data_IF_215024929849
#
_entry.id   IF_215024929849
#
_cell.length_a   1.000
_cell.length_b   1.000
_cell.length_c   1.000
_cell.angle_alpha   90.00
_cell.angle_beta   90.00
_cell.angle_gamma   90.00
#
_symmetry.space_group_name_H-M   'P 1'
#
loop_
_entity.id
_entity.type
_entity.pdbx_description
1 polymer ?
#
# COMPACT_ATOMS: atom_id res chain seq x y z
N UNK A 1 -4.65 -9.12 5.90
CA UNK A 1 -4.35 -7.61 5.69
C UNK A 1 -3.69 -7.79 4.26
N UNK A 2 -3.75 -6.95 3.77
CA UNK A 2 -3.51 -6.44 2.30
C UNK A 2 -2.67 -4.90 2.02
N UNK A 3 -2.15 -4.97 0.84
CA UNK A 3 -1.69 -3.53 0.81
C UNK A 3 -2.20 -3.17 -1.08
N UNK A 4 -1.98 -2.04 -1.47
CA UNK A 4 -2.82 -1.26 -2.71
C UNK A 4 -2.05 -0.36 -3.00
N UNK A 5 -1.40 -0.07 -4.24
CA UNK A 5 -0.33 0.97 -4.43
C UNK A 5 -1.14 1.55 -5.75
N UNK A 6 -1.68 2.42 -5.43
CA UNK A 6 -2.66 3.43 -6.60
C UNK A 6 -2.03 4.37 -7.52
N UNK A 7 -1.53 3.53 -9.17
CA UNK A 7 -0.78 4.69 -9.84
C UNK A 7 0.57 4.44 -9.34
N UNK A 8 1.33 3.87 -8.98
CA UNK A 8 2.74 3.93 -8.55
C UNK A 8 4.01 4.55 -9.62
N UNK A 9 4.68 5.62 -9.11
CA UNK A 9 5.52 6.01 -10.36
C UNK A 9 6.85 6.23 -10.20
N UNK A 10 7.20 5.06 -9.08
CA UNK A 10 8.44 5.22 -8.74
C UNK A 10 8.19 4.16 -8.69
N UNK A 11 9.25 3.09 -9.75
CA UNK A 11 9.69 1.49 -9.89
C UNK A 11 10.00 0.91 -8.41
N UNK A 12 11.36 1.82 -8.10
CA UNK A 12 11.96 1.54 -7.29
C UNK A 12 11.29 1.21 -5.68
N UNK A 13 10.79 2.42 -5.47
CA UNK A 13 9.87 2.43 -4.32
C UNK A 13 8.77 1.39 -4.04
N UNK A 14 7.87 0.70 -5.53
CA UNK A 14 6.39 -0.11 -5.65
C UNK A 14 7.77 -1.51 -5.53
N UNK A 15 9.08 -1.83 -6.11
CA UNK A 15 9.44 -3.03 -5.83
C UNK A 15 10.20 -3.26 -4.47
N UNK A 16 10.70 -2.35 -3.70
CA UNK A 16 10.72 -2.95 -2.28
C UNK A 16 9.83 -3.00 -1.46
N UNK A 17 8.13 -2.11 -1.67
CA UNK A 17 7.49 -2.66 -1.06
C UNK A 17 6.64 -4.27 -1.18
N UNK A 18 7.04 -4.58 -2.17
CA UNK A 18 6.79 -5.72 -3.14
C UNK A 18 7.48 -7.00 -2.35
N UNK A 19 8.74 -6.12 -2.29
CA UNK A 19 9.65 -7.27 -1.09
C UNK A 19 9.18 -7.43 -0.12
N UNK A 20 9.08 -6.59 0.78
CA UNK A 20 8.32 -6.36 2.13
C UNK A 20 6.86 -7.50 2.08
N UNK A 21 6.24 -7.13 1.12
CA UNK A 21 4.88 -7.89 1.38
C UNK A 21 5.42 -9.52 1.00
N UNK A 22 6.17 -9.89 0.26
CA UNK A 22 6.71 -11.19 -0.04
C UNK A 22 7.49 -11.78 1.49
N UNK A 23 8.13 -11.01 2.08
CA UNK A 23 8.77 -11.52 3.32
C UNK A 23 7.69 -11.18 4.50
N UNK A 24 6.61 -10.83 4.40
CA UNK A 24 5.35 -10.83 5.63
C UNK A 24 4.23 -11.61 5.12
N UNK A 25 4.29 -12.54 4.05
CA UNK A 25 3.59 -12.85 3.38
C UNK A 25 1.84 -12.06 3.45
N UNK A 26 2.10 -10.68 3.15
CA UNK A 26 0.88 -9.58 2.92
C UNK A 26 0.67 -9.78 1.26
N UNK A 27 -0.35 -9.82 0.96
CA UNK A 27 -0.96 -9.63 -0.49
C UNK A 27 -0.86 -8.42 -0.88
N UNK A 28 -0.60 -8.19 -1.90
CA UNK A 28 -0.04 -6.93 -2.92
C UNK A 28 -1.26 -6.42 -4.09
N UNK A 29 -1.50 -5.07 -4.44
CA UNK A 29 -2.36 -4.98 -5.91
C UNK A 29 -1.62 -3.67 -5.62
N UNK A 30 -1.92 -3.60 -7.57
CA UNK A 30 -1.24 -2.15 -7.88
C UNK A 30 -2.33 -1.95 -8.91
N UNK A 31 -2.78 -0.90 -8.95
CA UNK A 31 -3.93 -0.19 -9.57
C UNK A 31 -3.47 0.96 -10.92
N UNK A 32 -3.40 0.09 -11.85
CA UNK A 32 -3.18 0.86 -12.95
C UNK A 32 -3.88 2.29 -13.53
N UNK A 33 -3.24 3.34 -14.21
CA UNK A 33 -1.25 2.63 -14.71
C UNK A 33 -0.59 3.23 -13.73
N UNK A 34 0.09 2.45 -13.64
CA UNK A 34 1.52 2.59 -13.35
C UNK A 34 2.55 3.36 -14.08
N UNK A 35 3.01 3.89 -13.75
CA UNK A 35 4.10 5.15 -14.29
C UNK A 35 5.70 4.56 -15.06
N UNK A 36 5.42 2.97 -14.26
CA UNK A 36 6.72 2.51 -15.62
C UNK A 36 5.55 0.98 -15.38
N UNK A 37 6.95 0.18 -16.38
CA UNK A 37 6.85 -0.95 -17.02
C UNK A 37 7.06 -1.77 -16.23
N UNK A 38 6.35 -3.54 -15.47
CA UNK A 38 6.42 -4.55 -15.19
C UNK A 38 8.72 -5.34 -15.44
N UNK A 39 8.75 -4.70 -16.71
CA UNK A 39 10.16 -5.08 -17.54
C UNK A 39 11.02 -3.97 -16.92
N UNK A 40 10.40 -3.05 -15.90
CA UNK A 40 11.51 -1.72 -15.52
C UNK A 40 12.97 -2.83 -14.97
N UNK A 41 13.94 -2.07 -14.91
CA UNK A 41 14.98 -2.74 -14.67
C UNK A 41 15.35 -2.25 -13.23
N UNK A 42 14.82 -0.89 -12.68
CA UNK A 42 15.17 -0.36 -11.20
C UNK A 42 13.88 -0.96 -10.42
N UNK A 43 12.97 -1.60 -11.11
CA UNK A 43 11.53 -2.39 -10.56
C UNK A 43 12.15 -3.34 -9.87
N UNK A 44 12.58 -4.27 -10.98
CA UNK A 44 13.05 -5.69 -11.20
C UNK A 44 14.44 -5.83 -10.09
N UNK A 45 15.32 -4.95 -10.03
CA UNK A 45 16.23 -4.78 -9.04
C UNK A 45 15.77 -4.66 -7.67
N UNK A 46 14.98 -3.71 -7.70
CA UNK A 46 14.28 -3.34 -6.03
C UNK A 46 13.78 -4.76 -5.76
N UNK A 47 12.50 -5.19 -6.23
CA UNK A 47 12.21 -6.05 -6.00
C UNK A 47 12.71 -7.87 -5.76
N UNK A 48 13.83 -7.56 -6.62
CA UNK A 48 15.01 -9.13 -6.69
C UNK A 48 13.63 -10.16 -6.94
N UNK A 49 14.74 -11.70 -6.69
CA UNK A 49 13.93 -13.01 -6.64
C UNK A 49 12.44 -12.85 -5.47
N UNK A 50 12.01 -12.02 -5.22
CA UNK A 50 10.67 -12.01 -4.40
C UNK A 50 9.51 -11.46 -5.25
N UNK A 51 10.04 -10.77 -6.30
CA UNK A 51 8.70 -10.97 -7.27
C UNK A 51 7.92 -11.67 -7.76
N UNK A 52 8.54 -13.12 -7.80
CA UNK A 52 8.04 -14.17 -7.87
C UNK A 52 7.43 -14.69 -6.87
N UNK A 53 7.27 -14.94 -5.37
CA UNK A 53 7.12 -15.15 -4.29
C UNK A 53 5.84 -14.60 -3.78
N UNK A 54 5.71 -12.94 -4.36
CA UNK A 54 4.48 -12.00 -3.82
C UNK A 54 3.21 -12.17 -4.17
N UNK A 55 1.94 -12.66 -3.41
CA UNK A 55 0.74 -12.66 -4.21
C UNK A 55 0.11 -11.12 -4.68
N UNK A 56 0.48 -11.10 -5.61
CA UNK A 56 0.07 -9.45 -6.26
C UNK A 56 -0.70 -9.75 -7.02
N UNK A 57 -2.12 -8.96 -7.04
CA UNK A 57 -2.88 -8.45 -8.10
C UNK A 57 -2.82 -7.35 -8.66
N UNK A 58 -2.97 -7.23 -10.05
CA UNK A 58 -2.73 -6.01 -11.05
C UNK A 58 -4.47 -5.76 -11.01
N UNK A 59 -4.60 -4.68 -11.00
CA UNK A 59 -5.98 -3.88 -11.70
C UNK A 59 -6.08 -3.49 -12.80
N UNK A 60 -6.49 -3.49 -13.60
CA UNK A 60 -6.09 -2.33 -15.17
C UNK A 60 -6.61 -0.64 -14.55
N UNK A 61 -7.68 -0.98 -13.58
CA UNK A 61 -8.10 0.64 -13.18
C UNK A 61 -8.52 0.50 -11.65
N UNK A 62 -8.74 1.90 -11.43
CA UNK A 62 -9.45 2.59 -10.37
C UNK A 62 -10.66 1.53 -9.90
N UNK A 63 -11.50 1.44 -10.98
CA UNK A 63 -13.07 1.51 -10.97
C UNK A 63 -13.34 -0.23 -10.63
N UNK A 64 -12.35 -0.73 -11.58
CA UNK A 64 -12.07 -2.46 -10.92
C UNK A 64 -11.72 -3.31 -9.95
N UNK A 65 -10.12 -2.49 -9.23
CA UNK A 65 -9.53 -2.42 -7.92
C UNK A 65 -11.36 -2.29 -6.97
N UNK A 66 -12.20 -0.82 -7.01
CA UNK A 66 -13.38 -0.99 -6.33
C UNK A 66 -14.38 -1.85 -6.28
N UNK A 67 -14.88 -2.04 -7.33
CA UNK A 67 -15.96 -3.17 -7.59
C UNK A 67 -15.36 -4.28 -6.75
N UNK A 68 -14.42 -4.78 -7.34
CA UNK A 68 -13.55 -6.47 -6.54
C UNK A 68 -13.35 -5.69 -4.86
N UNK A 69 -12.66 -5.07 -4.65
CA UNK A 69 -12.85 -4.17 -2.65
C UNK A 69 -14.31 -4.68 -2.28
N UNK A 70 -14.91 -3.55 -3.09
CA UNK A 70 -16.76 -3.65 -2.50
C UNK A 70 -17.17 -4.98 -2.12
N UNK A 71 -17.30 -5.80 -3.54
CA UNK A 71 -17.92 -7.30 -3.65
C UNK A 71 -17.61 -8.48 -2.51
N UNK A 72 -15.99 -8.02 -2.09
CA UNK A 72 -15.44 -8.56 -0.41
C UNK A 72 -15.92 -8.04 0.64
N UNK A 73 -16.33 -6.73 0.61
CA UNK A 73 -16.60 -6.18 2.13
C UNK A 73 -15.06 -5.87 2.65
N UNK A 74 -13.85 -5.29 1.79
CA UNK A 74 -12.92 -4.78 2.80
C UNK A 74 -12.62 -3.58 2.91
N UNK A 75 -12.37 -3.13 4.08
CA UNK A 75 -12.42 -1.31 4.64
C UNK A 75 -11.00 -1.22 3.47
N UNK A 76 -11.29 0.34 3.09
CA UNK A 76 -9.62 0.89 2.39
C UNK A 76 -9.75 1.96 3.30
N UNK A 77 -8.17 1.84 3.81
CA UNK A 77 -7.27 2.97 4.58
C UNK A 77 -6.19 3.57 4.38
N UNK A 78 -6.14 4.54 3.86
CA UNK A 78 -5.71 5.44 2.88
C UNK A 78 -4.98 6.20 3.25
N UNK A 79 -3.60 6.11 3.22
CA UNK A 79 -2.27 6.69 3.96
C UNK A 79 -1.88 8.03 3.14
N UNK A 80 -1.75 8.51 3.77
CA UNK A 80 -1.77 10.42 3.32
C UNK A 80 -1.32 11.62 4.26
N UNK A 81 -0.93 11.96 3.52
CA UNK A 81 -0.02 13.69 4.91
C UNK A 81 -1.00 14.45 4.77
N UNK A 82 -2.33 14.33 4.16
CA UNK A 82 -4.01 14.94 4.83
C UNK A 82 -4.75 14.43 5.58
N UNK A 83 -4.37 13.18 6.06
CA UNK A 83 -5.28 12.50 7.04
C UNK A 83 -5.73 13.03 8.40
N UNK A 84 -6.70 12.19 8.86
CA UNK A 84 -7.16 12.75 10.04
C UNK A 84 -7.31 12.14 11.08
N UNK A 85 -6.40 11.26 11.38
CA UNK A 85 -6.06 10.43 12.32
C UNK A 85 -4.52 9.89 12.34
N UNK A 86 -4.30 9.02 13.27
CA UNK A 86 -3.11 9.02 13.84
C UNK A 86 -3.36 7.73 13.21
N UNK A 87 -2.17 7.14 12.66
CA UNK A 87 -1.82 5.46 11.86
C UNK A 87 -1.99 4.94 13.34
N UNK A 88 -1.22 4.93 14.38
CA UNK A 88 -1.28 4.04 15.80
C UNK A 88 -2.22 4.07 16.48
N UNK A 89 -2.88 5.21 16.20
CA UNK A 89 -4.65 5.27 16.83
C UNK A 89 -5.66 4.55 16.44
N UNK A 90 -5.24 3.82 15.23
CA UNK A 90 -6.84 3.04 14.55
C UNK A 90 -6.46 1.54 15.04
N UNK A 91 -7.73 1.21 14.90
CA UNK A 91 -8.30 -0.44 15.50
C UNK A 91 -8.22 -0.97 13.80
N UNK A 92 -6.82 -1.52 13.22
CA UNK A 92 -6.97 -2.68 12.03
C UNK A 92 -7.62 -3.85 12.45
N UNK A 93 -8.13 -4.04 11.31
CA UNK A 93 -8.62 -5.77 11.18
C UNK A 93 -7.82 -6.98 9.97
N UNK A 94 -8.00 -7.82 10.60
CA UNK A 94 -7.22 -8.80 9.26
C UNK A 94 -7.53 -8.48 7.13
N UNK A 95 -8.90 -8.07 7.36
CA UNK A 95 -9.27 -7.72 6.00
C UNK A 95 -9.14 -6.25 5.62
N UNK A 96 -7.96 -6.27 5.90
CA UNK A 96 -7.82 -4.00 6.00
C UNK A 96 -6.94 -4.43 4.83
N UNK A 97 -7.11 -3.05 3.88
CA UNK A 97 -6.37 -2.91 2.69
C UNK A 97 -5.74 -1.69 2.63
N UNK A 98 -4.57 -1.62 2.86
CA UNK A 98 -3.61 0.13 3.42
C UNK A 98 -3.39 0.42 1.67
N UNK A 99 -4.21 1.54 1.49
CA UNK A 99 -3.96 1.90 0.04
C UNK A 99 -2.69 3.28 0.59
N UNK A 100 -1.76 3.34 -0.58
CA UNK A 100 -1.09 4.37 -1.25
C UNK A 100 -1.25 4.97 -2.06
N UNK A 101 -1.07 5.83 -2.28
CA UNK A 101 -1.32 7.03 -3.63
C UNK A 101 0.15 7.00 -4.20
N UNK A 102 -0.14 7.75 -5.41
CA UNK A 102 1.63 8.11 -6.21
C UNK A 102 2.16 8.92 -5.55
N UNK A 103 3.29 9.31 -5.63
CA UNK A 103 4.55 9.54 -4.91
C UNK A 103 4.94 11.37 -5.53
N UNK A 104 4.16 11.43 -6.50
CA UNK A 104 4.21 12.67 -7.33
C UNK A 104 3.01 13.47 -6.53
N UNK A 105 1.72 12.66 -6.57
CA UNK A 105 0.62 13.32 -6.82
C UNK A 105 -1.09 12.61 -5.74
N UNK A 106 -0.30 11.81 -4.88
CA UNK A 106 -1.50 11.23 -3.81
C UNK A 106 -2.23 10.71 -4.90
N UNK A 107 -3.27 10.65 -4.21
CA UNK A 107 -4.50 9.85 -4.69
C UNK A 107 -5.66 11.03 -5.33
N UNK A 108 -6.98 10.78 -6.31
CA UNK A 108 -7.71 11.27 -6.62
C UNK A 108 -8.78 11.72 -5.51
N UNK A 109 -9.56 12.69 -6.02
CA UNK A 109 -10.55 13.09 -5.00
C UNK A 109 -11.79 11.97 -5.03
N UNK A 110 -11.91 11.46 -6.35
CA UNK A 110 -12.82 9.79 -5.95
C UNK A 110 -12.56 8.69 -5.22
N UNK A 111 -10.68 8.70 -5.06
CA UNK A 111 -10.06 7.74 -4.42
C UNK A 111 -10.19 7.65 -2.56
N UNK A 112 -9.90 9.65 -2.98
CA UNK A 112 -10.17 9.97 -1.29
C UNK A 112 -11.49 9.42 -0.78
N UNK A 113 -12.61 10.18 -1.26
CA UNK A 113 -14.10 9.62 -1.26
C UNK A 113 -14.36 8.02 -0.78
N UNK A 114 -13.70 7.26 -1.32
CA UNK A 114 -14.10 6.25 -1.44
C UNK A 114 -13.20 5.45 -0.10
N UNK A 115 -12.23 6.28 0.51
CA UNK A 115 -11.84 5.25 1.80
C UNK A 115 -12.46 5.58 2.85
N UNK A 116 -12.41 4.26 3.57
CA UNK A 116 -13.47 4.38 4.95
C UNK A 116 -12.57 5.06 6.31
N UNK A 117 -11.05 5.23 5.95
CA UNK A 117 -10.17 6.16 6.61
C UNK A 117 -9.03 6.30 5.94
N UNK A 118 -8.67 8.07 6.34
CA UNK A 118 -7.81 8.70 6.00
C UNK A 118 -7.15 8.21 7.79
N UNK A 119 -5.28 7.84 7.33
CA UNK A 119 -4.59 7.91 8.27
C UNK A 119 -2.90 8.71 8.14
N UNK A 120 -2.62 9.21 9.12
CA UNK A 120 -1.37 9.87 8.84
C UNK A 120 -0.55 9.33 9.93
N UNK A 121 1.06 9.25 9.01
CA UNK A 121 1.89 8.99 9.73
C UNK A 121 2.49 10.03 10.30
N UNK A 122 2.85 10.56 11.47
CA UNK A 122 2.99 11.96 12.11
C UNK A 122 4.32 11.76 11.88
N UNK A 123 4.30 13.20 11.15
CA UNK A 123 6.04 13.77 10.77
C UNK A 123 6.29 15.21 11.55
N UNK A 124 7.44 15.51 11.92
CA UNK A 124 8.39 16.49 12.18
C UNK A 124 7.25 17.89 11.27
N UNK A 125 6.98 18.95 12.05
CA UNK A 125 6.63 19.99 11.34
C UNK A 125 7.39 21.00 10.06
N UNK A 126 6.65 20.98 8.85
CA UNK A 126 8.07 21.65 7.82
C UNK A 126 8.27 20.24 6.93
N UNK A 127 8.69 19.41 6.93
CA UNK A 127 9.11 18.04 6.12
C UNK A 127 7.68 18.05 5.41
N UNK A 128 7.32 17.26 4.31
CA UNK A 128 6.74 17.09 3.23
C UNK A 128 5.94 15.73 3.74
N UNK A 129 7.18 15.18 3.69
CA UNK A 129 6.53 13.12 3.37
C UNK A 129 7.59 12.53 4.06
N UNK A 130 7.42 11.27 4.41
CA UNK A 130 7.86 10.06 3.83
C UNK A 130 7.92 8.88 2.91
N UNK A 131 9.17 8.58 2.51
CA UNK A 131 9.36 7.75 1.18
C UNK A 131 8.34 6.65 1.77
N UNK A 132 7.78 6.72 0.42
CA UNK A 132 6.43 5.65 -0.15
C UNK A 132 6.53 4.26 1.12
N UNK A 133 7.95 3.48 0.38
CA UNK A 133 7.63 2.14 0.82
C UNK A 133 8.32 2.47 2.84
N UNK A 134 9.23 3.79 3.07
CA UNK A 134 9.35 3.68 4.42
C UNK A 134 7.93 3.47 5.13
N UNK A 135 6.86 4.48 4.66
CA UNK A 135 5.27 4.52 5.38
C UNK A 135 5.10 3.32 5.19
N UNK A 136 4.62 2.73 4.06
CA UNK A 136 4.00 1.32 3.73
C UNK A 136 4.95 0.17 4.70
N UNK A 137 6.10 0.29 5.35
CA UNK A 137 6.57 -0.79 6.77
C UNK A 137 6.35 -0.49 7.79
N UNK A 138 5.84 0.87 7.64
CA UNK A 138 5.46 1.79 9.48
C UNK A 138 4.55 0.92 9.36
N UNK A 139 3.31 1.34 8.32
CA UNK A 139 1.77 1.07 8.62
C UNK A 139 1.78 -0.67 8.50
N UNK A 140 2.07 -1.26 7.72
CA UNK A 140 2.12 -2.30 7.68
C UNK A 140 2.70 -3.49 9.17
N UNK A 141 3.57 -2.66 9.54
CA UNK A 141 4.11 -3.44 10.63
C UNK A 141 3.12 -2.85 11.75
N UNK A 142 2.79 -2.10 12.09
CA UNK A 142 1.53 -1.13 13.60
C UNK A 142 0.57 -2.42 12.97
N UNK A 143 0.00 -2.47 11.77
CA UNK A 143 -1.38 -3.35 11.61
C UNK A 143 -1.11 -4.77 12.03
N UNK A 144 0.13 -5.33 11.68
CA UNK A 144 0.54 -6.71 11.99
C UNK A 144 0.83 -6.76 13.44
N UNK A 145 1.56 -5.94 13.85
CA UNK A 145 1.56 -5.78 15.76
C UNK A 145 -0.35 -5.95 16.44
N UNK A 146 -0.89 -5.77 15.50
CA UNK A 146 -2.79 -5.85 16.18
C UNK A 146 -3.63 -6.80 15.58
N UNK A 147 -3.14 -7.33 14.54
CA UNK A 147 -4.38 -8.35 14.02
C UNK A 147 -3.08 -10.04 13.49
N UNK A 148 -1.98 -9.93 13.81
CA UNK A 148 -0.94 -10.91 14.20
C UNK A 148 -0.33 -10.89 12.67
N UNK A 149 0.64 -11.61 12.37
CA UNK A 149 1.60 -12.12 11.44
C UNK A 149 0.84 -12.87 10.45
N UNK A 150 0.79 -12.75 9.46
CA UNK A 150 0.42 -13.31 8.22
C UNK A 150 1.43 -14.31 7.87
N UNK A 151 3.01 -14.32 8.18
CA UNK A 151 3.62 -15.57 7.98
C UNK A 151 4.18 -15.94 9.46
N UNK A 152 4.08 -17.32 9.33
CA UNK A 152 4.46 -17.78 10.86
C UNK A 152 5.53 -18.24 10.79
N UNK A 153 6.37 -17.69 12.16
CA UNK A 153 7.63 -17.93 12.72
C UNK A 153 7.95 -19.25 12.32
N UNK A 154 9.16 -19.87 11.66
CA UNK A 154 9.87 -21.28 11.51
C UNK A 154 10.58 -21.97 12.85
#
# INVERSE_FOLDING_TARGET
MQIALFQPDIPQNTGTILRLCACLDVAAHIIEPAGFATSDRTFRRAGMDYLDQVRLTRHDSWSKFEQWRRGLGHRLLLFTTKGAGSYLDYAYKPADILLFGRESMGVTDEVLAAADARLVIPIKPGLRSLNVAMAAAMAIGEALRQTGPAAKFA
#
